data_IF_998697077626
#
_entry.id   IF_998697077626
#
_cell.length_a   1.000
_cell.length_b   1.000
_cell.length_c   1.000
_cell.angle_alpha   90.00
_cell.angle_beta   90.00
_cell.angle_gamma   90.00
#
_symmetry.space_group_name_H-M   'P 1'
#
loop_
_entity.id
_entity.type
_entity.pdbx_description
1 polymer ?
#
# COMPACT_ATOMS: atom_id res chain seq x y z
N UNK A 1 10.06 6.51 33.84
CA UNK A 1 11.14 6.59 33.05
C UNK A 1 11.13 7.94 32.47
N UNK A 2 11.75 8.61 32.51
CA UNK A 2 12.14 9.88 31.52
C UNK A 2 13.04 9.04 30.05
N UNK A 3 13.24 9.89 28.89
CA UNK A 3 13.70 9.73 27.88
C UNK A 3 14.87 10.18 27.91
N UNK A 4 16.39 9.69 27.67
CA UNK A 4 17.76 9.59 27.54
C UNK A 4 17.84 11.37 26.97
N UNK A 5 18.97 12.04 27.81
CA UNK A 5 19.24 13.48 26.95
C UNK A 5 20.11 13.41 25.39
N UNK A 6 20.32 12.10 25.36
CA UNK A 6 20.66 11.94 24.09
C UNK A 6 19.80 12.05 23.13
N UNK A 7 18.68 11.62 23.50
CA UNK A 7 17.48 12.13 21.91
C UNK A 7 17.06 13.28 21.79
N UNK A 8 17.90 14.12 21.60
CA UNK A 8 17.68 15.46 21.08
C UNK A 8 17.04 15.68 19.48
N UNK A 9 15.69 15.32 19.68
CA UNK A 9 15.00 15.13 18.45
C UNK A 9 14.75 16.78 17.79
N UNK A 10 16.36 16.95 17.14
CA UNK A 10 16.03 18.27 16.57
C UNK A 10 14.72 18.54 15.45
N UNK A 11 13.85 19.66 16.34
CA UNK A 11 12.39 19.58 15.14
C UNK A 11 13.26 20.57 13.86
N UNK A 12 12.78 19.71 13.33
CA UNK A 12 13.34 20.11 11.79
C UNK A 12 12.26 21.03 11.03
N UNK A 13 12.25 22.00 10.62
CA UNK A 13 11.36 22.54 9.54
C UNK A 13 10.98 22.10 8.33
N UNK A 14 11.18 21.23 7.95
CA UNK A 14 10.99 20.32 6.62
C UNK A 14 9.82 19.15 6.45
N UNK A 15 8.66 19.76 5.73
CA UNK A 15 7.63 19.37 6.20
C UNK A 15 7.74 17.15 4.89
N UNK A 16 9.17 17.20 4.58
CA UNK A 16 9.13 15.99 3.99
C UNK A 16 10.95 16.00 4.15
N UNK A 17 11.28 14.93 4.24
CA UNK A 17 12.74 14.28 3.96
C UNK A 17 13.13 13.56 2.44
N UNK A 18 14.01 13.57 1.84
CA UNK A 18 14.17 12.81 0.86
C UNK A 18 15.03 11.79 0.93
N UNK A 19 15.03 10.54 0.60
CA UNK A 19 16.29 9.13 0.57
C UNK A 19 17.16 9.93 0.87
N UNK A 20 18.09 10.72 0.79
CA UNK A 20 19.43 11.34 1.24
C UNK A 20 19.16 11.51 2.57
N UNK A 21 18.35 12.51 2.58
CA UNK A 21 18.06 13.02 4.12
C UNK A 21 17.75 11.88 5.16
N UNK A 22 17.44 10.49 4.97
CA UNK A 22 17.49 9.22 5.51
C UNK A 22 18.76 8.79 5.25
N UNK A 23 19.85 9.42 5.03
CA UNK A 23 21.49 8.30 4.34
C UNK A 23 20.93 6.94 3.61
N UNK A 24 19.82 7.39 2.64
CA UNK A 24 19.92 6.16 2.01
C UNK A 24 20.08 6.28 0.85
N UNK A 25 21.46 5.35 0.11
CA UNK A 25 22.46 5.60 -1.19
C UNK A 25 21.48 6.49 -2.63
N UNK A 26 22.32 7.39 -2.98
CA UNK A 26 21.70 8.01 -3.71
C UNK A 26 20.52 7.24 -5.34
N UNK A 27 21.79 6.06 -5.53
CA UNK A 27 21.06 4.90 -6.22
C UNK A 27 19.78 4.46 -5.96
N UNK A 28 19.46 3.88 -4.61
CA UNK A 28 18.25 3.51 -4.09
C UNK A 28 17.55 4.65 -3.91
N UNK A 29 17.78 5.80 -3.60
CA UNK A 29 16.89 7.08 -3.86
C UNK A 29 16.17 7.54 -4.70
N UNK A 30 16.74 7.41 -6.12
CA UNK A 30 16.30 7.63 -7.12
C UNK A 30 15.12 6.40 -7.68
N UNK A 31 15.75 5.28 -7.63
CA UNK A 31 14.62 4.07 -7.28
C UNK A 31 13.38 4.39 -6.61
N UNK A 32 13.39 4.85 -5.30
CA UNK A 32 12.42 5.12 -4.19
C UNK A 32 11.30 6.05 -5.29
N UNK A 33 12.41 7.28 -5.70
CA UNK A 33 11.70 8.47 -6.31
C UNK A 33 10.79 7.99 -7.25
N UNK A 34 11.53 7.33 -8.35
CA UNK A 34 10.77 6.62 -9.65
C UNK A 34 9.77 5.75 -9.21
N UNK A 35 9.73 5.14 -8.45
CA UNK A 35 8.44 4.22 -8.24
C UNK A 35 7.30 4.66 -7.37
N UNK A 36 8.11 5.63 -6.65
CA UNK A 36 6.66 7.11 -6.28
C UNK A 36 6.09 7.21 -6.87
N UNK A 37 7.10 8.30 -8.69
CA UNK A 37 6.28 8.51 -9.37
C UNK A 37 5.49 7.67 -9.79
N UNK A 38 5.81 6.16 -10.50
CA UNK A 38 4.62 5.47 -10.91
C UNK A 38 3.98 5.03 -10.50
N UNK A 39 3.68 5.42 -8.95
CA UNK A 39 2.68 5.46 -8.36
C UNK A 39 1.62 6.40 -8.54
N UNK A 40 2.07 7.43 -8.11
CA UNK A 40 1.04 8.90 -8.79
C UNK A 40 0.60 8.72 -9.68
N UNK A 41 0.98 8.19 -11.19
CA UNK A 41 0.92 8.48 -12.83
C UNK A 41 -0.11 7.05 -12.51
N UNK A 42 -0.02 5.99 -12.33
CA UNK A 42 -0.39 4.45 -12.25
C UNK A 42 -1.92 4.00 -11.27
N UNK A 43 -1.63 4.87 -9.96
CA UNK A 43 -2.65 4.90 -9.41
C UNK A 43 -4.05 5.56 -9.74
N UNK A 44 -5.23 4.16 -9.48
CA UNK A 44 -6.75 5.54 -9.72
C UNK A 44 -7.39 5.87 -8.60
N UNK A 45 -8.08 4.56 -8.19
CA UNK A 45 -8.86 4.69 -6.45
C UNK A 45 -9.03 3.24 -6.08
N UNK A 46 -9.16 3.53 -5.03
CA UNK A 46 -9.50 2.12 -3.75
C UNK A 46 -11.19 1.58 -4.15
N UNK A 47 -11.20 -0.02 -4.11
CA UNK A 47 -12.36 -0.40 -3.77
C UNK A 47 -12.86 -0.81 -2.61
N UNK A 48 -14.41 0.02 -2.22
CA UNK A 48 -14.90 -0.37 -1.12
C UNK A 48 -15.02 -2.01 -1.32
N UNK A 49 -14.68 -2.51 0.06
CA UNK A 49 -15.38 -3.83 0.48
C UNK A 49 -14.11 -4.89 0.93
N UNK A 50 -13.84 -5.88 1.35
CA UNK A 50 -13.06 -6.69 1.37
C UNK A 50 -12.28 -7.06 0.49
N UNK A 51 -13.08 -7.60 -0.81
CA UNK A 51 -12.79 -8.34 -1.95
C UNK A 51 -12.49 -7.33 -2.83
N UNK A 52 -12.38 -6.24 -2.56
CA UNK A 52 -12.53 -5.23 -4.07
C UNK A 52 -11.14 -5.11 -3.88
N UNK A 53 -10.47 -5.21 -5.21
CA UNK A 53 -8.73 -4.87 -5.72
C UNK A 53 -9.06 -3.32 -5.66
N UNK A 54 -7.77 -2.27 -5.08
CA UNK A 54 -7.75 -1.27 -5.66
C UNK A 54 -7.55 -1.44 -7.62
N UNK A 55 -8.24 -0.37 -8.14
CA UNK A 55 -7.82 0.26 -9.40
C UNK A 55 -6.47 1.28 -9.50
N UNK A 56 -5.84 0.54 -11.27
CA UNK A 56 -5.05 1.03 -11.51
C UNK A 56 -5.43 1.61 -13.10
N UNK A 57 -4.35 2.75 -13.67
CA UNK A 57 -5.01 2.89 -14.85
C UNK A 57 -4.78 1.85 -16.10
N UNK A 58 -5.78 1.58 -17.19
CA UNK A 58 -5.53 0.33 -17.79
C UNK A 58 -4.19 0.06 -18.59
N UNK A 59 -3.78 -1.40 -18.88
CA UNK A 59 -2.49 -1.55 -19.01
C UNK A 59 -1.01 -1.31 -18.28
N UNK A 60 -1.06 -0.64 -16.94
CA UNK A 60 -0.49 -0.60 -15.71
C UNK A 60 -0.35 -1.86 -14.97
N UNK A 61 1.31 -1.85 -15.21
CA UNK A 61 1.55 -3.64 -14.45
C UNK A 61 1.74 -3.35 -12.77
N UNK A 62 0.52 -3.11 -12.56
CA UNK A 62 0.62 -3.35 -10.69
C UNK A 62 1.25 -4.51 -9.89
N UNK A 63 1.24 -5.43 -10.75
CA UNK A 63 1.77 -6.64 -9.97
C UNK A 63 3.75 -6.15 -10.48
N UNK A 64 3.81 -6.36 -11.41
CA UNK A 64 5.32 -5.59 -11.38
C UNK A 64 6.05 -4.49 -10.86
N UNK A 65 4.80 -3.27 -10.41
CA UNK A 65 4.97 -2.12 -9.52
C UNK A 65 5.31 -2.45 -7.66
N UNK A 66 4.35 -3.93 -7.90
CA UNK A 66 4.49 -4.72 -6.67
C UNK A 66 5.73 -5.16 -6.29
N UNK A 67 6.21 -6.15 -7.06
CA UNK A 67 7.57 -6.86 -7.32
C UNK A 67 8.70 -6.05 -6.85
N UNK A 68 8.80 -4.61 -7.85
CA UNK A 68 9.53 -4.12 -7.28
C UNK A 68 9.73 -3.28 -6.23
N UNK A 69 8.82 -2.50 -5.38
CA UNK A 69 8.46 -2.52 -4.19
C UNK A 69 9.28 -2.94 -3.24
N UNK A 70 8.96 -4.54 -3.15
CA UNK A 70 9.86 -5.86 -3.26
C UNK A 70 10.93 -5.72 -2.64
N UNK A 71 11.82 -5.63 -3.80
CA UNK A 71 13.11 -5.29 -4.60
C UNK A 71 13.75 -4.42 -3.81
N UNK A 72 13.07 -3.35 -3.85
CA UNK A 72 13.25 -1.50 -2.95
C UNK A 72 13.12 -2.02 -1.60
N UNK A 73 12.60 -3.14 -0.74
CA UNK A 73 12.60 -3.02 0.82
C UNK A 73 13.63 -3.88 1.40
N UNK A 74 14.21 -5.30 0.01
CA UNK A 74 14.93 -5.90 0.83
C UNK A 74 16.59 -5.40 0.51
N UNK A 75 16.78 -4.41 0.08
CA UNK A 75 17.47 -3.10 -0.32
C UNK A 75 17.64 -2.36 0.98
N UNK A 76 16.61 -1.98 1.13
CA UNK A 76 16.24 -0.94 2.37
C UNK A 76 16.70 -1.37 3.75
N UNK A 77 16.22 -2.78 3.84
CA UNK A 77 16.78 -3.60 4.78
C UNK A 77 18.37 -3.85 5.05
N UNK A 78 19.26 -3.52 3.66
CA UNK A 78 20.93 -3.97 3.65
C UNK A 78 21.15 -2.87 4.00
N UNK A 79 20.92 -1.85 3.34
CA UNK A 79 21.11 -0.24 3.48
C UNK A 79 21.06 0.25 5.46
N UNK A 80 20.15 0.03 5.78
CA UNK A 80 19.92 0.32 6.95
C UNK A 80 19.64 -1.39 8.17
N UNK A 81 20.61 -1.76 8.40
CA UNK A 81 20.21 -3.09 9.12
C UNK A 81 19.90 -2.76 10.82
N UNK A 82 19.75 -1.42 11.04
CA UNK A 82 19.26 -0.92 12.41
C UNK A 82 18.23 -0.60 12.39
N UNK A 83 17.27 -0.30 11.25
CA UNK A 83 16.10 0.16 11.33
C UNK A 83 14.91 -0.91 10.99
N UNK A 84 14.04 -0.77 10.84
CA UNK A 84 13.08 -1.87 11.34
C UNK A 84 12.19 -1.33 9.82
N UNK A 85 12.27 -1.65 8.71
CA UNK A 85 11.96 -1.33 7.38
C UNK A 85 10.28 -2.12 7.32
N UNK A 86 9.41 -1.48 7.20
CA UNK A 86 7.51 -2.52 7.30
C UNK A 86 7.41 -2.13 5.76
N UNK A 87 7.10 -2.80 5.11
CA UNK A 87 6.40 -2.24 3.71
C UNK A 87 4.60 -2.59 4.24
N UNK A 88 4.24 -1.39 3.23
CA UNK A 88 2.73 -1.34 3.65
C UNK A 88 2.06 -0.90 1.90
N UNK A 89 2.67 -1.18 0.99
CA UNK A 89 2.39 -0.89 -0.07
C UNK A 89 1.54 -2.26 -0.92
N UNK A 90 1.42 -3.38 -0.04
CA UNK A 90 0.32 -4.28 -0.68
C UNK A 90 -0.98 -4.11 -0.78
N UNK A 91 -1.81 -3.20 0.37
CA UNK A 91 -2.98 -2.23 0.31
C UNK A 91 -3.58 -1.68 -1.19
N UNK A 92 -2.16 -1.62 -2.04
CA UNK A 92 -2.49 -0.96 -3.37
C UNK A 92 -3.08 -1.53 -4.31
N UNK A 93 -2.44 -2.96 -4.41
CA UNK A 93 -2.49 -3.90 -5.33
C UNK A 93 -3.66 -5.31 -4.95
N UNK A 94 -3.72 -5.72 -3.73
CA UNK A 94 -4.49 -6.67 -3.23
C UNK A 94 -5.84 -6.44 -2.34
N UNK A 95 -6.96 -6.76 -2.56
CA UNK A 95 -7.57 -6.55 -1.43
C UNK A 95 -7.41 -7.20 -0.02
N UNK A 96 -8.64 -6.98 0.68
CA UNK A 96 -8.24 -6.59 2.30
C UNK A 96 -7.97 -8.57 2.65
N UNK A 97 -9.32 -9.12 1.89
CA UNK A 97 -9.36 -10.67 2.04
C UNK A 97 -8.07 -11.66 1.47
N UNK A 98 -7.61 -10.59 0.29
CA UNK A 98 -6.17 -11.61 -0.05
C UNK A 98 -5.09 -11.68 0.55
N UNK A 99 -4.75 -10.49 0.81
CA UNK A 99 -3.70 -10.25 2.21
C UNK A 99 -3.50 -10.52 3.31
N UNK A 100 -5.15 -11.11 4.03
CA UNK A 100 -5.51 -11.51 5.07
C UNK A 100 -5.20 -12.95 4.91
N UNK A 101 -5.65 -13.45 4.11
CA UNK A 101 -5.28 -14.69 3.25
C UNK A 101 -3.74 -15.21 3.06
N UNK A 102 -2.85 -14.27 2.76
CA UNK A 102 -1.57 -14.71 2.44
C UNK A 102 -1.08 -14.31 4.13
N UNK A 103 -1.48 -13.69 5.44
CA UNK A 103 -0.93 -13.80 6.60
C UNK A 103 -1.41 -14.88 7.17
N UNK A 104 -2.35 -15.86 6.75
CA UNK A 104 -3.27 -17.02 7.28
C UNK A 104 -4.79 -16.89 7.73
N UNK A 105 -4.55 -16.11 7.69
CA UNK A 105 -6.05 -15.16 8.37
C UNK A 105 -7.48 -15.41 7.63
N UNK A 106 -8.67 -15.78 8.30
CA UNK A 106 -9.92 -16.05 7.65
C UNK A 106 -10.11 -14.71 6.86
N UNK A 107 -10.97 -14.39 5.57
CA UNK A 107 -11.48 -13.58 4.90
C UNK A 107 -12.34 -12.69 5.64
N UNK A 108 -13.00 -11.57 5.63
CA UNK A 108 -13.72 -10.80 6.03
C UNK A 108 -15.53 -10.92 4.85
N UNK A 109 -16.07 -11.18 5.97
CA UNK A 109 -17.65 -10.32 5.41
C UNK A 109 -18.14 -9.76 5.91
N UNK A 110 -19.15 -9.04 5.34
CA UNK A 110 -19.75 -7.96 5.76
C UNK A 110 -20.50 -8.53 5.94
N UNK A 111 -21.77 -8.20 7.70
CA UNK A 111 -22.33 -8.32 7.82
C UNK A 111 -24.12 -8.81 7.13
N UNK A 112 -24.27 -9.98 6.60
CA UNK A 112 -25.50 -10.37 5.58
C UNK A 112 -24.79 -10.99 4.59
N UNK A 113 -23.17 -10.47 4.25
CA UNK A 113 -23.20 -11.31 2.86
C UNK A 113 -23.21 -12.57 2.17
N UNK A 114 -23.64 -13.65 3.25
CA UNK A 114 -23.62 -14.88 2.87
C UNK A 114 -25.22 -15.31 3.68
N UNK A 115 -25.49 -14.76 4.09
CA UNK A 115 -27.18 -14.97 4.47
C UNK A 115 -28.14 -14.67 3.30
N UNK A 116 -29.18 -16.40 3.63
CA UNK A 116 -29.85 -16.55 2.58
C UNK A 116 -31.30 -15.91 2.40
N UNK A 117 -31.14 -14.67 1.15
CA UNK A 117 -32.41 -13.43 1.61
C UNK A 117 -31.63 -11.97 1.11
N UNK A 118 -30.47 -12.33 1.20
CA UNK A 118 -29.70 -11.15 1.06
C UNK A 118 -29.41 -10.31 0.12
N UNK A 119 -30.01 -9.12 -0.38
CA UNK A 119 -29.64 -8.81 -1.47
C UNK A 119 -29.07 -7.82 -1.27
N UNK A 120 -27.93 -7.73 -2.15
CA UNK A 120 -26.75 -6.87 -2.16
C UNK A 120 -27.07 -5.25 -2.85
N UNK A 121 -27.08 -4.11 -2.13
CA UNK A 121 -27.59 -3.10 -3.10
C UNK A 121 -26.30 -2.44 -3.55
N UNK A 122 -25.32 -3.60 -4.06
CA UNK A 122 -24.41 -2.95 -5.38
C UNK A 122 -25.29 -4.21 -6.94
N UNK A 123 -25.93 -4.80 -6.48
CA UNK A 123 -26.90 -5.74 -7.75
C UNK A 123 -27.56 -4.86 -7.78
N UNK A 124 -28.76 -4.05 -7.20
CA UNK A 124 -29.62 -2.89 -7.30
C UNK A 124 -29.35 -2.21 -8.94
N UNK A 125 -28.24 -1.86 -8.89
CA UNK A 125 -27.31 -0.61 -9.70
C UNK A 125 -27.52 -1.02 -10.49
N UNK A 126 -27.63 -2.27 -11.16
CA UNK A 126 -27.22 -2.78 -12.58
C UNK A 126 -28.83 -2.71 -13.18
N UNK A 127 -29.83 -2.70 -13.07
CA UNK A 127 -30.99 -2.70 -13.68
C UNK A 127 -31.84 -1.69 -14.13
N UNK A 128 -30.77 -0.23 -14.42
CA UNK A 128 -31.29 0.97 -14.48
C UNK A 128 -30.57 1.77 -15.70
N UNK A 129 -29.73 1.28 -16.60
CA UNK A 129 -28.90 1.74 -17.72
C UNK A 129 -29.28 1.31 -18.78
N UNK A 130 -30.35 0.51 -19.45
CA UNK A 130 -31.16 0.30 -20.27
C UNK A 130 -32.35 1.54 -20.66
N UNK A 131 -32.72 2.53 -21.00
CA UNK A 131 -33.45 3.07 -21.59
C UNK A 131 -32.75 4.22 -22.81
#
# INVERSE_FOLDING_TARGET
MWPSADLVVEETDKPFYMPVDLGISSKLGREILKWTEEFQVGFVDYVDGFDGRPVWASGFGRYRWYETGWDIIHRLRKELPHAMVVPQFSQYVFSVNERRENFGKQPLCLPGENLPGHIDIRELNWTHRER
#
